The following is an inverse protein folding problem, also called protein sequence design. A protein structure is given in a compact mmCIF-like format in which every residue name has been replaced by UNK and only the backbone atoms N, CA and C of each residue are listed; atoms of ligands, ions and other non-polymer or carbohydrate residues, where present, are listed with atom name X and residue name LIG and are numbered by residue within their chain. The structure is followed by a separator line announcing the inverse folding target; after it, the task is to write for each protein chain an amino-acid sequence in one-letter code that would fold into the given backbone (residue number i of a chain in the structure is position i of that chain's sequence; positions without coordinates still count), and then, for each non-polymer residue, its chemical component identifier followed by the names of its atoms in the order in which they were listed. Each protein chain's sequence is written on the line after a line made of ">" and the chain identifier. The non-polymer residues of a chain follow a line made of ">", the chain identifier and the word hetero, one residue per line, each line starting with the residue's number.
data_IF_575062365339
#
_entry.id   IF_575062365339
#
_cell.length_a   1.000
_cell.length_b   1.000
_cell.length_c   1.000
_cell.angle_alpha   90.00
_cell.angle_beta   90.00
_cell.angle_gamma   90.00
#
_symmetry.space_group_name_H-M   'P 1'
#
loop_
_entity.id
_entity.type
_entity.pdbx_description
1 polymer ?
#
# COMPACT_ATOMS: atom_id res chain seq x y z
N UNK A 1 -31.05 16.68 27.16
CA UNK A 1 -29.89 17.72 26.77
C UNK A 1 -29.54 17.75 25.45
N UNK A 2 -29.48 19.44 24.90
CA UNK A 2 -28.39 19.68 23.66
C UNK A 2 -27.36 18.97 23.63
N UNK A 3 -26.64 18.15 23.27
CA UNK A 3 -25.21 17.70 22.83
C UNK A 3 -24.75 18.61 22.15
N UNK A 4 -23.18 18.96 22.07
CA UNK A 4 -22.58 20.06 21.60
C UNK A 4 -22.35 20.36 20.18
N UNK A 5 -22.56 19.21 19.68
CA UNK A 5 -22.99 19.35 17.99
C UNK A 5 -24.26 20.36 17.44
N UNK A 6 -25.32 20.03 18.45
CA UNK A 6 -26.45 21.16 18.42
C UNK A 6 -26.10 22.24 18.38
N UNK A 7 -25.04 22.94 19.46
CA UNK A 7 -24.70 24.42 19.58
C UNK A 7 -23.87 24.48 18.33
N UNK A 8 -23.28 24.05 17.77
CA UNK A 8 -22.04 24.23 16.55
C UNK A 8 -22.67 23.79 15.24
N UNK A 9 -24.34 23.21 14.93
CA UNK A 9 -24.90 22.95 14.10
C UNK A 9 -25.13 24.30 12.72
N UNK A 10 -25.68 25.54 13.32
CA UNK A 10 -25.61 26.55 12.91
C UNK A 10 -24.15 27.32 12.14
N UNK A 11 -22.96 26.96 12.28
CA UNK A 11 -21.70 26.74 11.81
C UNK A 11 -21.88 26.08 10.79
N UNK A 12 -22.30 24.67 11.17
CA UNK A 12 -21.82 23.55 9.87
C UNK A 12 -23.01 23.83 8.50
N UNK A 13 -24.40 24.49 9.00
CA UNK A 13 -25.29 24.92 8.17
C UNK A 13 -24.46 26.16 7.18
N UNK A 14 -24.09 27.35 8.01
CA UNK A 14 -23.49 27.79 7.17
C UNK A 14 -22.27 28.06 6.43
N UNK A 15 -21.52 26.97 6.94
CA UNK A 15 -20.10 26.64 6.08
C UNK A 15 -21.04 25.60 4.72
N UNK A 16 -21.61 24.37 5.08
CA UNK A 16 -22.30 23.92 4.04
C UNK A 16 -22.77 24.98 2.59
N UNK A 17 -23.47 25.99 3.31
CA UNK A 17 -24.42 26.80 2.01
C UNK A 17 -23.24 27.37 1.63
N UNK A 18 -22.09 27.97 2.19
CA UNK A 18 -20.86 28.83 1.00
C UNK A 18 -20.54 27.44 0.35
N UNK A 19 -19.91 26.50 0.91
CA UNK A 19 -19.46 25.44 -0.08
C UNK A 19 -20.61 25.20 -1.15
N UNK A 20 -21.36 25.33 -0.85
CA UNK A 20 -22.73 25.05 -2.56
C UNK A 20 -22.28 26.41 -3.28
N UNK A 21 -22.78 27.25 -2.79
CA UNK A 21 -22.10 28.78 -3.49
C UNK A 21 -21.21 28.64 -4.34
N UNK A 22 -20.15 28.41 -3.20
CA UNK A 22 -18.61 28.25 -4.16
C UNK A 22 -18.78 27.42 -5.46
N UNK A 23 -19.31 26.15 -4.96
CA UNK A 23 -19.13 24.98 -6.11
C UNK A 23 -20.10 25.67 -7.10
N UNK A 24 -21.45 26.32 -7.11
CA UNK A 24 -22.23 26.48 -8.13
C UNK A 24 -21.36 28.21 -9.03
N UNK A 25 -20.59 28.41 -8.25
CA UNK A 25 -19.34 30.17 -8.33
C UNK A 25 -20.51 31.45 -8.52
N UNK A 26 -20.89 31.20 -7.35
CA UNK A 26 -22.62 32.19 -7.15
C UNK A 26 -21.67 32.75 -5.96
N UNK A 27 -20.64 32.77 -5.16
CA UNK A 27 -19.79 32.88 -3.77
C UNK A 27 -19.93 34.35 -4.07
N UNK A 28 -19.75 35.32 -3.62
CA UNK A 28 -19.78 37.00 -4.01
C UNK A 28 -18.14 37.01 -2.97
N UNK A 29 -17.60 37.91 -3.60
CA UNK A 29 -16.24 38.63 -3.47
C UNK A 29 -16.44 38.95 -2.12
N UNK A 30 -17.04 38.71 -1.19
CA UNK A 30 -17.00 39.18 0.24
C UNK A 30 -16.37 38.71 1.62
N UNK A 31 -15.12 37.87 1.34
CA UNK A 31 -14.13 37.18 1.72
C UNK A 31 -14.14 37.83 4.16
N UNK A 32 -14.41 39.19 4.11
CA UNK A 32 -14.50 39.42 5.15
C UNK A 32 -15.91 39.16 6.02
N UNK A 33 -16.86 39.64 5.26
CA UNK A 33 -18.17 39.66 5.55
C UNK A 33 -18.31 37.76 6.02
N UNK A 34 -17.92 37.17 5.21
CA UNK A 34 -18.23 35.58 5.47
C UNK A 34 -17.48 35.02 6.62
N UNK A 35 -16.14 36.36 6.74
CA UNK A 35 -15.19 35.53 8.08
C UNK A 35 -16.14 35.94 9.35
N UNK A 36 -16.99 37.31 9.10
CA UNK A 36 -17.48 38.13 10.55
C UNK A 36 -18.42 37.39 10.75
N UNK A 37 -19.71 37.12 9.69
CA UNK A 37 -20.36 36.20 10.12
C UNK A 37 -19.63 35.00 11.07
N UNK A 38 -19.17 33.94 10.45
CA UNK A 38 -18.76 32.84 10.85
C UNK A 38 -18.47 33.11 12.01
N UNK A 39 -17.58 34.16 12.46
CA UNK A 39 -17.19 34.89 13.89
C UNK A 39 -18.41 34.85 14.80
N UNK A 40 -19.43 35.25 14.54
CA UNK A 40 -20.64 35.87 15.12
C UNK A 40 -21.33 34.52 15.39
N UNK A 41 -21.13 33.44 14.48
CA UNK A 41 -22.13 32.23 15.15
C UNK A 41 -21.43 31.25 15.49
N UNK A 42 -19.79 31.38 15.46
CA UNK A 42 -18.89 30.59 16.23
C UNK A 42 -18.82 31.00 17.66
N UNK A 43 -19.27 32.53 18.21
CA UNK A 43 -19.22 33.03 19.96
C UNK A 43 -20.50 33.00 20.12
N UNK A 44 -21.41 32.96 19.04
CA UNK A 44 -23.07 32.10 19.66
C UNK A 44 -23.10 30.97 20.06
N UNK A 45 -22.01 30.08 19.29
CA UNK A 45 -22.40 28.83 20.07
C UNK A 45 -21.50 28.46 20.94
N UNK A 46 -20.43 29.29 21.33
CA UNK A 46 -19.06 28.64 22.28
C UNK A 46 -20.44 29.46 23.30
N UNK A 47 -21.06 30.34 23.64
CA UNK A 47 -21.59 31.12 24.75
C UNK A 47 -23.02 30.14 25.25
N UNK A 48 -23.54 29.80 24.28
CA UNK A 48 -24.68 28.74 24.35
C UNK A 48 -24.61 27.88 24.72
N UNK A 49 -22.99 27.09 24.59
CA UNK A 49 -22.64 25.35 25.20
C UNK A 49 -22.25 25.43 26.46
N UNK A 50 -21.71 26.74 26.89
CA UNK A 50 -21.18 27.25 28.34
C UNK A 50 -22.66 27.44 29.04
N UNK A 51 -23.20 28.08 28.43
CA UNK A 51 -24.39 28.70 29.24
C UNK A 51 -25.46 27.39 29.72
N UNK A 52 -24.81 26.51 28.59
CA UNK A 52 -26.04 25.18 28.96
C UNK A 52 -25.13 23.86 29.58
N UNK A 53 -23.90 24.36 30.66
CA UNK A 53 -23.02 23.70 31.19
C UNK A 53 -22.21 22.81 30.57
N UNK A 54 -22.08 22.81 29.51
CA UNK A 54 -20.77 22.03 29.01
C UNK A 54 -19.12 22.98 29.06
N UNK A 55 -17.95 21.76 29.42
CA UNK A 55 -17.16 21.88 30.04
C UNK A 55 -16.34 22.84 29.21
N UNK A 56 -15.65 23.97 29.51
CA UNK A 56 -14.79 24.60 28.47
C UNK A 56 -13.97 24.10 28.05
N UNK A 57 -13.24 23.20 28.20
CA UNK A 57 -12.06 22.74 27.54
C UNK A 57 -12.96 21.61 26.04
N UNK A 58 -14.15 20.88 26.83
CA UNK A 58 -14.95 20.01 25.38
C UNK A 58 -15.60 21.55 24.62
N UNK A 59 -15.85 22.25 24.68
CA UNK A 59 -16.31 23.73 23.71
C UNK A 59 -15.02 24.45 22.56
N UNK A 60 -13.71 24.68 23.69
CA UNK A 60 -12.83 24.90 22.50
C UNK A 60 -12.10 23.55 21.89
N UNK A 61 -12.19 22.57 22.06
CA UNK A 61 -12.18 21.59 21.10
C UNK A 61 -12.80 21.15 20.21
N UNK A 62 -14.54 21.23 20.44
CA UNK A 62 -15.21 21.17 19.57
C UNK A 62 -14.93 22.72 18.42
N UNK A 63 -15.03 24.28 19.07
CA UNK A 63 -14.83 24.95 18.09
C UNK A 63 -13.71 24.84 17.44
N UNK A 64 -12.41 24.22 17.91
CA UNK A 64 -11.31 23.96 16.97
C UNK A 64 -11.40 22.81 16.21
N UNK A 65 -12.33 21.92 15.78
CA UNK A 65 -12.90 21.30 14.64
C UNK A 65 -13.55 21.44 13.79
N UNK A 66 -14.56 22.56 14.28
CA UNK A 66 -15.07 23.24 13.54
C UNK A 66 -14.49 23.99 12.39
N UNK A 67 -13.96 24.98 13.32
CA UNK A 67 -12.86 26.21 12.59
C UNK A 67 -11.97 25.23 11.63
N UNK A 68 -11.24 24.37 11.82
CA UNK A 68 -10.51 23.76 10.88
C UNK A 68 -10.81 23.40 9.40
N UNK A 69 -12.32 22.92 9.75
CA UNK A 69 -13.52 22.11 8.55
C UNK A 69 -13.31 23.83 7.94
N UNK A 70 -14.16 24.99 8.69
CA UNK A 70 -14.75 25.89 7.84
C UNK A 70 -13.46 26.87 6.97
N UNK A 71 -12.17 27.10 7.47
CA UNK A 71 -11.27 27.44 6.95
C UNK A 71 -10.61 26.67 5.71
N UNK A 72 -11.29 25.34 5.68
CA UNK A 72 -10.81 24.95 4.77
C UNK A 72 -11.59 24.73 2.80
N UNK A 73 -12.71 25.42 3.85
CA UNK A 73 -13.78 25.37 2.82
C UNK A 73 -13.68 26.68 2.53
N UNK A 74 -13.36 27.78 3.05
CA UNK A 74 -12.47 29.23 2.38
C UNK A 74 -11.48 29.13 1.44
N UNK A 75 -10.79 28.24 2.22
CA UNK A 75 -9.95 27.75 0.98
C UNK A 75 -10.36 27.49 -0.72
N UNK A 76 -11.11 26.36 -0.80
CA UNK A 76 -11.77 26.60 -2.09
C UNK A 76 -11.90 27.42 -2.72
N UNK A 77 -12.42 28.64 -2.59
CA UNK A 77 -12.46 29.74 -3.58
C UNK A 77 -11.59 30.46 -3.59
N UNK A 78 -10.82 30.76 -4.88
CA UNK A 78 -9.63 31.26 -5.12
C UNK A 78 -9.67 32.93 -4.47
N UNK A 79 -10.71 33.48 -4.69
CA UNK A 79 -10.95 34.63 -4.62
C UNK A 79 -11.42 35.34 -2.97
N UNK A 80 -11.03 34.33 -2.33
CA UNK A 80 -11.07 34.47 -0.96
C UNK A 80 -9.60 34.34 -0.38
N UNK A 81 -8.34 33.76 -0.95
CA UNK A 81 -7.02 33.52 -1.27
C UNK A 81 -6.24 34.74 -0.56
N UNK A 82 -5.63 35.16 0.39
CA UNK A 82 -4.96 36.44 1.14
C UNK A 82 -5.82 37.58 1.25
N UNK A 83 -6.91 37.59 1.41
CA UNK A 83 -8.21 38.77 1.59
C UNK A 83 -8.49 38.77 2.84
N UNK A 84 -8.43 37.49 3.83
CA UNK A 84 -8.48 37.34 4.88
C UNK A 84 -7.53 36.81 5.65
N UNK A 85 -7.34 37.04 7.20
CA UNK A 85 -7.03 35.75 8.26
C UNK A 85 -7.44 34.95 8.52
N UNK A 86 -6.72 33.48 8.33
CA UNK A 86 -7.65 32.12 8.34
C UNK A 86 -8.24 32.26 9.94
N UNK A 87 -9.43 31.78 10.78
CA UNK A 87 -9.81 31.52 11.28
C UNK A 87 -8.99 30.83 12.79
N UNK A 88 -8.73 29.63 12.08
CA UNK A 88 -7.58 28.99 12.58
C UNK A 88 -6.39 29.91 13.24
N UNK A 89 -5.83 30.77 12.54
CA UNK A 89 -4.58 31.70 12.87
C UNK A 89 -5.28 32.81 13.95
N UNK A 90 -6.39 33.30 13.61
CA UNK A 90 -6.75 34.53 14.80
C UNK A 90 -7.35 33.37 16.16
N UNK A 91 -8.30 32.70 16.39
CA UNK A 91 -8.92 31.76 17.23
C UNK A 91 -7.74 31.32 17.88
N UNK A 92 -6.88 30.67 17.18
CA UNK A 92 -6.26 29.30 18.01
C UNK A 92 -4.67 29.65 18.09
N UNK A 93 -4.22 30.57 16.60
CA UNK A 93 -2.91 30.72 16.72
C UNK A 93 -1.91 29.88 15.88
N UNK A 94 -2.73 28.71 15.05
CA UNK A 94 -1.87 27.92 14.33
C UNK A 94 -2.50 27.84 12.81
N UNK A 95 -1.02 27.66 12.03
CA UNK A 95 -1.41 27.57 10.58
C UNK A 95 -1.33 26.18 9.77
N UNK A 96 -1.58 25.49 11.25
CA UNK A 96 -1.20 23.62 10.98
C UNK A 96 -2.38 22.92 11.69
N UNK A 97 -3.98 23.61 11.23
CA UNK A 97 -4.89 22.97 11.86
C UNK A 97 -5.13 21.93 11.32
N UNK A 98 -4.87 21.72 9.86
CA UNK A 98 -5.11 20.18 9.22
C UNK A 98 -4.46 18.88 9.40
N UNK A 99 -3.44 19.15 10.41
CA UNK A 99 -3.14 18.36 10.69
C UNK A 99 -3.14 17.92 12.48
N UNK A 100 -3.51 19.03 13.02
CA UNK A 100 -3.58 19.33 14.73
C UNK A 100 -4.84 18.75 14.22
N UNK A 101 -5.66 18.81 13.62
CA UNK A 101 -7.53 17.75 13.73
C UNK A 101 -6.96 16.70 14.43
N UNK A 102 -6.38 15.84 13.48
CA UNK A 102 -6.40 14.30 13.71
C UNK A 102 -5.51 14.02 15.00
N UNK A 103 -4.65 15.07 15.06
CA UNK A 103 -3.58 14.93 16.35
C UNK A 103 -4.61 15.03 17.80
N UNK A 104 -5.43 15.88 17.78
CA UNK A 104 -6.86 16.27 18.90
C UNK A 104 -7.71 14.85 19.16
N UNK A 105 -8.72 14.56 17.70
CA UNK A 105 -8.97 13.31 17.56
C UNK A 105 -8.49 12.03 17.95
N UNK A 106 -7.20 11.81 17.62
CA UNK A 106 -6.47 10.87 18.20
C UNK A 106 -6.54 10.55 19.87
N UNK A 107 -6.05 11.94 20.64
CA UNK A 107 -6.19 11.85 22.15
C UNK A 107 -7.53 11.99 22.92
N UNK A 108 -8.56 11.93 22.45
CA UNK A 108 -9.64 11.57 22.85
C UNK A 108 -9.76 10.73 23.23
N UNK A 109 -10.49 10.89 24.91
CA UNK A 109 -10.98 9.71 25.56
C UNK A 109 -12.37 9.46 25.11
N UNK A 110 -12.65 8.21 26.02
CA UNK A 110 -13.86 7.35 26.03
C UNK A 110 -14.96 8.36 26.28
N UNK A 111 -14.78 9.38 27.56
CA UNK A 111 -16.00 10.28 27.76
C UNK A 111 -16.11 11.21 27.27
N UNK A 112 -14.85 11.97 26.01
CA UNK A 112 -15.24 13.24 25.43
C UNK A 112 -15.96 12.85 23.95
N UNK A 113 -17.11 11.57 23.87
CA UNK A 113 -18.00 11.45 23.23
C UNK A 113 -18.68 12.41 22.28
N UNK A 114 -19.53 13.45 23.21
CA UNK A 114 -20.09 14.94 22.58
C UNK A 114 -18.60 15.28 21.49
N UNK A 115 -17.04 15.38 21.59
CA UNK A 115 -16.56 15.97 21.23
C UNK A 115 -16.11 15.21 19.62
N UNK A 116 -15.61 14.20 19.81
CA UNK A 116 -15.86 13.07 18.76
C UNK A 116 -16.91 13.15 18.42
N UNK A 117 -17.88 13.62 18.30
CA UNK A 117 -19.27 13.44 17.51
C UNK A 117 -19.26 14.70 16.63
N UNK A 118 -18.56 15.97 16.96
CA UNK A 118 -18.39 16.94 16.46
C UNK A 118 -17.16 16.74 15.22
N UNK A 119 -16.27 16.37 15.82
CA UNK A 119 -14.87 16.17 14.64
C UNK A 119 -15.46 15.05 13.53
N UNK A 120 -16.12 14.12 14.16
CA UNK A 120 -16.58 12.87 13.24
C UNK A 120 -17.48 13.81 11.99
N UNK A 121 -18.65 14.59 12.80
CA UNK A 121 -19.37 15.25 12.02
C UNK A 121 -18.52 16.19 10.81
N UNK A 122 -17.62 16.47 10.99
CA UNK A 122 -16.64 17.76 10.30
C UNK A 122 -16.47 16.84 9.07
N UNK A 123 -15.42 15.57 9.27
CA UNK A 123 -15.00 14.24 8.52
C UNK A 123 -16.47 14.14 7.70
N UNK A 124 -17.96 13.75 8.31
CA UNK A 124 -18.84 13.37 7.26
C UNK A 124 -19.26 14.60 6.09
N UNK A 125 -18.68 15.82 6.30
CA UNK A 125 -18.90 17.11 5.78
C UNK A 125 -17.81 17.22 5.07
N UNK A 126 -16.97 16.51 4.83
CA UNK A 126 -16.22 16.47 3.77
C UNK A 126 -14.36 17.12 4.21
N UNK A 127 -14.61 17.24 5.77
CA UNK A 127 -13.00 18.12 6.08
C UNK A 127 -11.77 16.84 5.99
N UNK A 128 -10.99 16.95 4.98
CA UNK A 128 -9.85 16.44 4.31
C UNK A 128 -8.62 16.25 5.55
N UNK A 129 -7.96 17.40 5.57
CA UNK A 129 -6.96 18.18 6.35
C UNK A 129 -6.50 17.82 5.56
N UNK A 130 -4.93 16.97 6.89
CA UNK A 130 -4.01 16.37 6.26
C UNK A 130 -3.75 15.19 4.86
N UNK A 131 -4.69 14.97 4.84
CA UNK A 131 -4.96 13.54 3.88
C UNK A 131 -5.71 14.45 2.34
N UNK A 132 -5.19 15.17 2.16
CA UNK A 132 -6.29 16.06 0.76
C UNK A 132 -5.68 15.37 -0.73
N UNK A 133 -4.58 14.24 -0.73
CA UNK A 133 -4.41 13.69 -1.35
C UNK A 133 -5.40 12.15 -2.20
N UNK A 134 -5.88 11.86 -0.49
CA UNK A 134 -6.79 10.88 -0.51
C UNK A 134 -8.10 11.04 -1.79
N UNK A 135 -9.08 10.34 -2.29
CA UNK A 135 -10.18 10.56 -2.38
C UNK A 135 -11.12 9.17 -2.21
N UNK A 136 -12.34 9.28 -2.09
CA UNK A 136 -12.79 8.81 -1.60
C UNK A 136 -12.97 8.13 0.17
N UNK A 137 -13.54 7.06 0.77
CA UNK A 137 -13.32 6.66 1.57
C UNK A 137 -12.63 5.45 2.02
N UNK A 138 -11.43 5.14 0.85
CA UNK A 138 -11.06 3.62 0.90
C UNK A 138 -9.42 3.90 1.16
N UNK A 139 -9.17 4.85 1.45
CA UNK A 139 -7.80 5.28 2.07
C UNK A 139 -8.30 5.46 3.39
N UNK A 140 -7.58 5.90 4.31
CA UNK A 140 -6.48 6.44 5.40
C UNK A 140 -7.97 6.64 6.42
N UNK A 141 -8.48 7.72 5.26
CA UNK A 141 -9.52 9.17 5.79
C UNK A 141 -10.51 8.17 6.33
N UNK A 142 -10.85 7.20 5.21
CA UNK A 142 -12.26 6.23 5.22
C UNK A 142 -11.80 5.05 6.70
N UNK A 143 -10.78 4.45 6.89
CA UNK A 143 -10.20 4.16 7.94
C UNK A 143 -10.25 5.00 9.57
N UNK A 144 -10.05 5.90 9.51
CA UNK A 144 -10.12 7.17 10.59
C UNK A 144 -11.90 7.35 11.34
N UNK A 145 -12.28 7.23 9.75
CA UNK A 145 -14.26 7.60 9.91
C UNK A 145 -14.46 6.03 10.35
N UNK A 146 -14.24 5.13 9.79
CA UNK A 146 -15.07 3.86 10.65
C UNK A 146 -14.53 3.49 11.85
N UNK A 147 -12.78 3.81 12.51
CA UNK A 147 -12.32 3.63 13.55
C UNK A 147 -13.22 4.62 14.58
N UNK A 148 -13.69 6.00 14.27
CA UNK A 148 -14.10 6.55 15.31
C UNK A 148 -15.84 6.86 15.22
N UNK A 149 -16.46 6.28 14.03
CA UNK A 149 -17.69 5.88 13.92
C UNK A 149 -18.27 5.14 14.59
N UNK A 150 -17.49 4.45 15.37
CA UNK A 150 -17.92 3.20 16.84
C UNK A 150 -17.72 3.32 17.94
N UNK A 151 -16.75 4.59 17.93
CA UNK A 151 -16.88 5.21 19.42
C UNK A 151 -17.76 6.30 19.47
N UNK A 152 -18.60 7.03 18.57
CA UNK A 152 -19.59 7.26 18.95
C UNK A 152 -20.75 6.79 19.80
N UNK A 153 -21.19 7.65 20.54
CA UNK A 153 -22.53 7.62 21.35
C UNK A 153 -24.04 6.69 20.34
N UNK A 154 -24.15 7.27 19.14
CA UNK A 154 -24.66 7.23 18.33
C UNK A 154 -23.88 6.37 17.27
N UNK A 155 -23.54 4.99 17.28
CA UNK A 155 -22.67 5.13 16.23
C UNK A 155 -23.96 4.93 14.74
N UNK A 156 -23.36 5.43 13.84
CA UNK A 156 -23.75 5.23 12.37
C UNK A 156 -23.99 3.81 11.76
N UNK A 157 -25.02 3.56 11.32
CA UNK A 157 -25.63 2.38 10.47
C UNK A 157 -24.47 1.92 9.77
N UNK A 158 -23.58 0.82 9.43
CA UNK A 158 -22.40 0.14 8.57
C UNK A 158 -23.28 -0.14 7.14
N UNK A 159 -23.27 0.80 6.48
CA UNK A 159 -23.19 1.02 4.95
C UNK A 159 -23.63 -0.35 4.08
N UNK A 160 -22.48 -1.15 4.21
CA UNK A 160 -22.28 -2.41 4.29
C UNK A 160 -23.19 -3.37 4.86
N UNK A 161 -24.02 -3.42 6.24
CA UNK A 161 -24.89 -4.25 6.68
C UNK A 161 -26.20 -3.86 6.18
N UNK A 162 -26.38 -2.76 5.58
CA UNK A 162 -28.06 -2.42 5.13
C UNK A 162 -28.41 -3.18 4.62
N UNK A 163 -27.47 -3.67 3.23
CA UNK A 163 -28.23 -4.99 2.94
C UNK A 163 -28.78 -6.25 3.65
N UNK A 164 -28.21 -6.29 4.04
CA UNK A 164 -28.45 -7.73 5.54
C UNK A 164 -29.31 -7.52 6.42
N UNK A 165 -29.47 -5.84 6.73
CA UNK A 165 -30.23 -5.82 7.99
C UNK A 165 -31.18 -4.66 7.66
N UNK A 166 -32.46 -5.68 7.38
CA UNK A 166 -33.38 -4.63 6.17
C UNK A 166 -33.86 -3.75 6.88
N UNK A 167 -34.35 -1.91 7.12
CA UNK A 167 -34.24 -0.84 7.69
C UNK A 167 -36.31 -1.43 7.96
N UNK A 168 -36.52 -1.69 7.37
CA UNK A 168 -38.44 -1.85 7.02
C UNK A 168 -38.98 -3.23 6.80
N UNK A 169 -39.67 -4.28 7.63
CA UNK A 169 -40.07 -5.54 7.49
C UNK A 169 -40.57 -5.75 5.68
N UNK A 170 -39.89 -6.17 5.49
CA UNK A 170 -39.62 -6.90 3.78
C UNK A 170 -40.98 -7.42 3.14
N UNK A 171 -41.38 -6.92 1.99
CA UNK A 171 -42.51 -7.12 1.27
C UNK A 171 -43.33 -8.52 1.55
N UNK A 172 -42.79 -9.95 1.30
CA UNK A 172 -42.48 -10.77 1.71
C UNK A 172 -42.31 -12.15 2.83
N UNK A 173 -42.12 -11.23 3.93
CA UNK A 173 -42.54 -11.19 5.23
C UNK A 173 -44.00 -11.26 6.00
N UNK A 174 -44.53 -10.63 4.65
CA UNK A 174 -45.92 -10.18 4.75
C UNK A 174 -46.44 -11.35 4.26
N UNK A 175 -47.78 -11.83 4.90
CA UNK A 175 -48.81 -12.78 4.24
C UNK A 175 -49.30 -12.84 2.95
N UNK A 176 -49.08 -13.08 2.03
CA UNK A 176 -50.04 -12.75 1.01
C UNK A 176 -51.45 -12.86 0.95
N UNK A 177 -51.73 -11.86 0.41
CA UNK A 177 -53.71 -12.01 0.51
C UNK A 177 -53.73 -13.08 -0.53
N UNK A 178 -55.13 -13.80 0.17
CA UNK A 178 -55.48 -15.11 -0.51
C UNK A 178 -55.80 -14.95 -2.01
N UNK A 179 -55.38 -15.33 -3.08
CA UNK A 179 -55.54 -14.92 -4.18
C UNK A 179 -56.70 -16.03 -5.26
N UNK A 180 -57.19 -15.51 -6.17
CA UNK A 180 -58.72 -16.15 -6.43
C UNK A 180 -57.98 -17.88 -6.85
N UNK A 181 -59.33 -18.82 -6.40
CA UNK A 181 -58.90 -20.40 -6.28
C UNK A 181 -59.54 -20.68 -7.88
N UNK A 182 -59.08 -20.98 -9.10
CA UNK A 182 -58.84 -21.26 -10.05
C UNK A 182 -58.63 -23.06 -9.93
N UNK A 183 -59.96 -23.83 -10.84
CA UNK A 183 -59.44 -25.04 -10.91
C UNK A 183 -58.71 -25.87 -12.06
N UNK A 184 -57.20 -26.16 -11.14
CA UNK A 184 -55.96 -26.61 -11.76
C UNK A 184 -55.93 -27.84 -11.39
N UNK A 185 -56.87 -28.66 -12.00
CA UNK A 185 -56.80 -30.17 -11.87
C UNK A 185 -55.52 -30.99 -12.97
N UNK A 186 -55.31 -30.14 -13.85
CA UNK A 186 -54.16 -30.93 -15.27
C UNK A 186 -53.08 -29.98 -15.02
N UNK A 187 -52.68 -28.76 -14.05
CA UNK A 187 -51.41 -28.25 -14.00
C UNK A 187 -50.85 -29.01 -12.93
N UNK A 188 -51.43 -29.42 -11.47
CA UNK A 188 -51.09 -30.86 -11.04
C UNK A 188 -50.34 -31.95 -11.56
N UNK A 189 -50.49 -32.19 -12.63
CA UNK A 189 -50.33 -33.58 -13.22
C UNK A 189 -48.80 -33.17 -13.91
N UNK A 190 -48.87 -32.07 -14.83
CA UNK A 190 -47.80 -31.62 -15.16
C UNK A 190 -46.78 -31.01 -14.56
N UNK A 191 -47.38 -30.43 -13.64
CA UNK A 191 -46.67 -30.23 -12.41
C UNK A 191 -45.38 -30.96 -11.56
N UNK A 192 -46.40 -32.37 -11.44
CA UNK A 192 -45.63 -33.52 -10.58
C UNK A 192 -44.87 -33.96 -11.43
N UNK A 193 -45.04 -34.17 -12.75
CA UNK A 193 -44.01 -34.83 -13.79
C UNK A 193 -43.41 -34.01 -13.94
N UNK A 194 -43.15 -32.40 -13.90
CA UNK A 194 -42.04 -31.65 -14.36
C UNK A 194 -41.43 -31.91 -13.00
N UNK A 195 -41.51 -32.12 -11.63
CA UNK A 195 -40.74 -32.18 -10.74
C UNK A 195 -39.86 -33.43 -10.64
N UNK A 196 -40.75 -34.15 -10.80
CA UNK A 196 -40.28 -35.75 -11.01
C UNK A 196 -38.53 -35.51 -11.63
N UNK A 197 -39.05 -35.55 -13.09
CA UNK A 197 -37.76 -34.81 -14.06
C UNK A 197 -36.96 -33.91 -13.55
N UNK A 198 -37.37 -32.91 -13.50
CA UNK A 198 -35.83 -31.64 -12.90
C UNK A 198 -35.65 -32.53 -11.44
N UNK A 199 -36.13 -33.68 -10.82
CA UNK A 199 -35.23 -33.97 -9.48
C UNK A 199 -34.02 -35.13 -10.44
N UNK A 200 -34.98 -36.25 -10.96
CA UNK A 200 -34.16 -37.07 -11.65
C UNK A 200 -32.99 -36.63 -12.39
N UNK A 201 -32.83 -35.62 -12.95
CA UNK A 201 -31.86 -34.95 -13.47
C UNK A 201 -30.58 -34.62 -12.70
N UNK A 202 -30.66 -34.19 -11.53
CA UNK A 202 -29.47 -33.71 -10.89
C UNK A 202 -29.32 -35.79 -10.01
N UNK A 203 -29.92 -36.26 -9.63
CA UNK A 203 -29.66 -37.45 -9.08
C UNK A 203 -28.77 -38.04 -10.15
N UNK A 204 -29.27 -38.44 -11.74
CA UNK A 204 -28.26 -38.98 -12.50
C UNK A 204 -27.40 -38.13 -12.83
N UNK A 205 -27.12 -36.89 -12.42
CA UNK A 205 -25.81 -36.14 -11.99
C UNK A 205 -24.79 -36.69 -11.64
N UNK A 206 -25.42 -36.36 -10.28
CA UNK A 206 -24.60 -37.20 -9.31
C UNK A 206 -23.85 -38.61 -9.20
N UNK A 207 -25.02 -39.13 -9.67
CA UNK A 207 -24.96 -41.16 -9.49
C UNK A 207 -23.72 -41.28 -11.04
N UNK A 208 -23.74 -40.38 -11.81
CA UNK A 208 -22.65 -40.45 -12.93
C UNK A 208 -21.32 -39.56 -12.46
N UNK A 209 -21.22 -38.58 -11.45
CA UNK A 209 -20.18 -37.88 -10.81
C UNK A 209 -19.32 -38.86 -9.93
N UNK A 210 -20.16 -39.66 -9.19
CA UNK A 210 -19.75 -40.71 -8.37
C UNK A 210 -19.27 -42.30 -9.02
N UNK A 211 -19.86 -42.48 -10.17
CA UNK A 211 -18.94 -43.38 -10.63
C UNK A 211 -18.14 -43.07 -11.73
N UNK A 212 -17.84 -41.98 -12.50
CA UNK A 212 -17.58 -42.20 -13.81
C UNK A 212 -16.99 -40.71 -13.21
N UNK A 213 -16.92 -39.89 -12.47
CA UNK A 213 -16.44 -38.24 -12.13
C UNK A 213 -14.78 -38.94 -12.05
N UNK A 214 -14.21 -37.96 -12.15
CA UNK A 214 -12.48 -37.32 -11.90
C UNK A 214 -12.60 -37.67 -10.64
N UNK A 215 -12.27 -39.07 -10.03
CA UNK A 215 -11.54 -38.83 -8.95
C UNK A 215 -10.25 -38.03 -8.47
N UNK A 216 -10.27 -36.68 -8.11
CA UNK A 216 -9.76 -35.82 -7.82
C UNK A 216 -8.53 -36.58 -6.39
N UNK A 217 -7.64 -37.23 -7.38
CA UNK A 217 -6.19 -37.95 -6.66
C UNK A 217 -5.62 -36.89 -5.72
N UNK A 218 -5.94 -37.00 -4.43
CA UNK A 218 -5.09 -35.65 -3.51
C UNK A 218 -4.01 -35.10 -3.66
N UNK A 219 -3.59 -33.93 -3.10
CA UNK A 219 -2.05 -33.60 -3.40
C UNK A 219 -1.03 -34.07 -3.37
N UNK A 220 -0.48 -34.61 -4.65
CA UNK A 220 0.55 -34.84 -4.97
C UNK A 220 1.72 -34.71 -3.51
N UNK A 221 2.65 -35.38 -3.86
CA UNK A 221 3.85 -35.14 -2.39
C UNK A 221 4.55 -34.14 -3.27
N UNK A 222 4.97 -33.87 -4.54
CA UNK A 222 5.33 -32.74 -5.13
C UNK A 222 4.48 -31.42 -4.47
N UNK A 223 2.90 -32.03 -4.81
CA UNK A 223 2.58 -30.41 -4.02
C UNK A 223 1.87 -30.19 -2.73
N UNK A 224 2.67 -31.21 -2.07
CA UNK A 224 2.67 -31.01 -0.51
C UNK A 224 4.28 -30.22 -0.37
N UNK A 225 5.36 -31.20 -0.80
CA UNK A 225 6.61 -30.54 -0.51
C UNK A 225 6.43 -29.01 -1.17
N UNK A 226 6.02 -28.13 -2.63
CA UNK A 226 5.87 -27.33 -3.00
C UNK A 226 5.55 -26.32 -2.21
N UNK A 227 3.96 -26.72 -1.72
CA UNK A 227 3.35 -26.06 -0.88
C UNK A 227 4.00 -25.55 0.45
N UNK A 228 4.85 -26.16 0.79
CA UNK A 228 5.45 -26.49 2.22
C UNK A 228 6.67 -24.95 2.25
N UNK A 229 7.18 -24.96 1.21
CA UNK A 229 8.60 -24.37 0.80
C UNK A 229 7.73 -23.09 0.04
N UNK A 230 6.92 -22.61 -0.42
CA UNK A 230 6.35 -21.50 -0.55
C UNK A 230 5.82 -20.39 1.20
N UNK A 231 6.04 -21.26 2.04
CA UNK A 231 5.36 -20.60 3.26
C UNK A 231 6.73 -19.46 3.66
N UNK A 232 8.18 -19.91 3.02
CA UNK A 232 9.42 -19.46 3.50
C UNK A 232 9.14 -18.20 3.09
N UNK A 233 9.60 -16.81 4.01
CA UNK A 233 9.54 -15.10 3.36
C UNK A 233 10.82 -15.23 2.67
N UNK A 234 11.26 -14.13 1.37
CA UNK A 234 12.18 -13.71 0.86
C UNK A 234 12.97 -15.27 0.46
N UNK A 235 12.54 -16.07 0.02
CA UNK A 235 13.41 -17.20 -0.39
C UNK A 235 12.63 -17.55 -2.07
N UNK A 236 13.53 -18.42 -2.22
CA UNK A 236 13.49 -19.25 -3.65
C UNK A 236 13.74 -20.29 -3.57
N UNK A 237 12.70 -21.28 -3.10
CA UNK A 237 13.49 -22.71 -2.81
C UNK A 237 12.43 -23.66 -3.67
N UNK A 238 12.78 -24.54 -4.60
CA UNK A 238 12.37 -25.46 -5.36
C UNK A 238 12.54 -26.88 -4.86
N UNK A 239 11.85 -27.94 -5.60
CA UNK A 239 11.92 -29.12 -5.06
C UNK A 239 11.64 -30.04 -6.51
N UNK A 240 12.63 -31.30 -6.35
CA UNK A 240 12.24 -32.41 -7.45
C UNK A 240 11.90 -33.30 -7.06
N UNK A 241 10.88 -34.22 -7.13
CA UNK A 241 10.17 -34.75 -6.15
C UNK A 241 10.53 -36.33 -7.75
N UNK A 242 11.02 -37.48 -6.95
CA UNK A 242 10.75 -39.08 -7.90
C UNK A 242 9.50 -39.56 -7.64
N UNK A 243 9.13 -40.55 -8.81
CA UNK A 243 8.32 -41.36 -8.12
C UNK A 243 8.02 -41.94 -7.12
N UNK A 244 9.39 -42.36 -6.66
CA UNK A 244 9.53 -43.08 -5.67
C UNK A 244 9.21 -42.62 -4.36
N UNK A 245 9.15 -40.98 -4.31
CA UNK A 245 9.30 -40.55 -3.34
C UNK A 245 10.82 -39.49 -3.15
N UNK A 246 11.86 -39.91 -4.09
CA UNK A 246 12.98 -39.27 -3.26
C UNK A 246 12.87 -37.86 -3.80
N UNK A 247 13.39 -37.02 -2.75
CA UNK A 247 12.73 -35.79 -2.75
C UNK A 247 14.49 -34.63 -3.22
N UNK A 248 14.55 -33.70 -3.99
CA UNK A 248 16.08 -32.93 -3.80
C UNK A 248 15.39 -31.37 -3.42
N UNK A 249 15.83 -31.02 -2.62
CA UNK A 249 15.79 -29.16 -2.45
C UNK A 249 16.70 -28.64 -3.02
N UNK A 250 16.47 -27.50 -3.75
CA UNK A 250 17.52 -26.43 -3.81
C UNK A 250 17.20 -24.84 -3.86
N UNK A 251 17.66 -24.28 -3.29
CA UNK A 251 17.64 -22.61 -3.55
C UNK A 251 17.77 -21.60 -2.53
N UNK A 252 17.30 -21.05 -2.00
CA UNK A 252 17.85 -19.90 -1.08
C UNK A 252 16.79 -19.52 0.00
N UNK A 253 16.78 -19.05 1.25
CA UNK A 253 16.53 -18.83 2.44
C UNK A 253 16.81 -17.57 3.13
N UNK A 254 16.11 -16.82 3.53
CA UNK A 254 16.35 -15.14 4.07
C UNK A 254 17.37 -14.86 5.88
N UNK A 255 17.26 -16.76 6.49
CA UNK A 255 17.58 -16.40 7.53
C UNK A 255 18.73 -17.55 7.96
N UNK A 256 20.37 -17.88 7.98
CA UNK A 256 20.91 -18.93 8.47
C UNK A 256 19.88 -20.29 9.11
N UNK A 257 18.61 -19.86 10.27
CA UNK A 257 17.90 -21.38 10.99
C UNK A 257 17.06 -21.85 10.22
N UNK A 258 16.40 -20.78 9.06
CA UNK A 258 15.62 -21.37 8.00
C UNK A 258 16.47 -22.50 7.45
N UNK A 259 17.38 -22.69 7.38
CA UNK A 259 17.82 -24.21 6.57
C UNK A 259 17.63 -25.29 7.17
N UNK A 260 17.78 -25.51 8.49
CA UNK A 260 17.54 -26.16 9.19
C UNK A 260 16.23 -26.57 9.63
N UNK A 261 15.08 -25.47 9.13
CA UNK A 261 13.55 -25.40 9.04
C UNK A 261 13.67 -26.33 7.92
N UNK A 262 13.89 -26.03 7.13
CA UNK A 262 13.09 -26.33 5.61
C UNK A 262 13.67 -27.55 5.53
N UNK A 263 14.94 -28.02 6.21
CA UNK A 263 14.66 -29.60 5.88
C UNK A 263 14.02 -30.51 6.87
N UNK A 264 13.68 -30.06 8.28
CA UNK A 264 13.01 -30.27 9.00
C UNK A 264 11.63 -30.76 8.51
N UNK A 265 11.03 -29.57 8.29
CA UNK A 265 9.89 -29.44 7.50
C UNK A 265 9.15 -30.45 6.33
N UNK A 266 10.74 -30.10 5.08
CA UNK A 266 10.40 -31.14 3.87
C UNK A 266 10.51 -32.26 4.57
N UNK A 267 11.33 -32.93 5.87
CA UNK A 267 11.59 -34.28 6.04
C UNK A 267 9.99 -35.31 6.99
N UNK A 268 9.58 -34.01 7.20
CA UNK A 268 8.66 -34.36 8.10
C UNK A 268 6.78 -34.77 7.00
N UNK A 269 7.22 -34.35 5.50
CA UNK A 269 6.13 -34.57 4.63
C UNK A 269 5.91 -35.90 4.61
N UNK A 270 4.63 -36.40 4.93
CA UNK A 270 4.12 -38.11 4.44
C UNK A 270 4.66 -38.01 3.08
N UNK A 271 5.63 -39.44 2.56
CA UNK A 271 5.72 -39.96 1.17
C UNK A 271 6.93 -39.69 0.74
N UNK A 272 8.20 -38.47 1.53
CA UNK A 272 8.97 -37.89 1.23
C UNK A 272 9.92 -39.06 1.74
N UNK A 273 11.07 -39.24 0.38
CA UNK A 273 12.01 -40.37 1.15
C UNK A 273 13.40 -39.94 1.15
N UNK A 274 14.55 -39.96 1.62
CA UNK A 274 15.79 -40.00 1.25
C UNK A 274 16.19 -38.09 0.92
N UNK A 275 15.39 -37.05 1.62
CA UNK A 275 16.24 -35.86 0.95
C UNK A 275 17.58 -35.31 1.13
N UNK A 276 17.88 -34.89 0.07
CA UNK A 276 18.80 -33.70 -0.14
C UNK A 276 18.81 -32.68 0.06
N UNK A 277 19.57 -31.99 -0.12
CA UNK A 277 19.55 -30.14 0.78
C UNK A 277 20.78 -29.68 -0.14
N UNK A 278 20.87 -28.77 -1.03
CA UNK A 278 21.60 -27.63 -1.46
C UNK A 278 20.50 -26.17 -1.23
N UNK A 279 20.35 -25.66 -0.38
CA UNK A 279 20.18 -24.14 0.31
C UNK A 279 21.18 -23.76 1.32
N UNK A 280 20.99 -22.71 0.42
CA UNK A 280 21.86 -21.45 0.74
C UNK A 280 21.00 -20.28 1.72
N UNK A 281 21.99 -19.08 2.32
CA UNK A 281 21.70 -18.29 2.81
C UNK A 281 21.71 -16.94 2.12
N UNK A 282 20.63 -15.99 1.67
CA UNK A 282 20.60 -15.19 1.22
C UNK A 282 19.57 -13.22 2.14
N UNK A 283 20.31 -12.77 2.46
CA UNK A 283 19.31 -12.31 3.45
C UNK A 283 18.74 -11.43 2.53
N UNK A 284 17.55 -10.63 3.39
CA UNK A 284 16.40 -9.80 3.42
C UNK A 284 17.83 -7.86 3.01
N UNK A 285 18.12 -7.54 2.07
CA UNK A 285 16.79 -7.08 1.11
C UNK A 285 17.36 -8.08 -0.13
N UNK A 286 18.16 -8.33 0.04
CA UNK A 286 19.04 -9.31 -1.24
C UNK A 286 18.07 -10.12 -2.28
N UNK A 287 17.54 -11.07 -1.10
CA UNK A 287 16.77 -12.05 -1.89
C UNK A 287 15.47 -11.45 -2.79
N UNK A 288 14.90 -10.41 -1.85
CA UNK A 288 14.10 -9.45 -2.27
C UNK A 288 14.43 -8.83 -3.81
N UNK A 289 15.58 -8.24 -3.68
CA UNK A 289 16.01 -7.47 -5.01
C UNK A 289 16.28 -8.45 -6.11
N UNK A 290 16.78 -9.59 -5.94
CA UNK A 290 16.68 -10.17 -7.03
C UNK A 290 15.83 -11.20 -7.59
N UNK A 291 14.54 -11.57 -6.70
CA UNK A 291 13.31 -11.94 -7.40
C UNK A 291 12.78 -11.10 -8.07
N UNK A 292 13.19 -9.41 -7.95
CA UNK A 292 12.08 -8.33 -8.05
C UNK A 292 13.09 -8.22 -9.93
N UNK A 293 14.12 -8.56 -9.99
CA UNK A 293 14.91 -8.13 -11.18
C UNK A 293 15.59 -8.94 -11.68
N UNK A 294 15.16 -10.57 -11.50
CA UNK A 294 14.90 -11.38 -12.09
C UNK A 294 14.48 -11.53 -13.79
N UNK A 295 13.19 -11.03 -13.30
CA UNK A 295 12.79 -11.40 -15.02
C UNK A 295 12.92 -10.13 -16.45
N UNK A 296 14.02 -9.20 -15.65
CA UNK A 296 14.61 -8.54 -16.44
C UNK A 296 15.99 -8.51 -16.56
N UNK A 297 16.53 -9.37 -15.59
CA UNK A 297 17.99 -10.28 -16.19
C UNK A 297 17.72 -11.47 -16.87
N UNK A 298 16.48 -12.17 -17.11
CA UNK A 298 16.68 -12.94 -18.33
C UNK A 298 16.59 -12.18 -19.63
N UNK A 299 15.89 -11.25 -19.73
CA UNK A 299 15.32 -10.19 -20.81
C UNK A 299 16.56 -10.29 -20.76
N UNK A 300 17.55 -9.63 -20.69
CA UNK A 300 19.29 -8.79 -20.93
C UNK A 300 19.75 -10.11 -21.55
N UNK A 301 19.47 -11.64 -21.32
CA UNK A 301 20.42 -12.75 -21.18
C UNK A 301 19.82 -13.12 -22.38
N UNK A 302 18.55 -13.36 -22.70
CA UNK A 302 17.79 -13.65 -23.73
C UNK A 302 17.60 -12.97 -25.29
N UNK A 303 17.78 -11.62 -24.67
CA UNK A 303 17.52 -10.68 -25.99
C UNK A 303 19.11 -10.48 -26.20
N UNK A 304 20.49 -10.74 -25.81
CA UNK A 304 21.28 -10.35 -25.73
C UNK A 304 21.69 -8.53 -25.57
N UNK A 305 20.92 -7.96 -24.56
CA UNK A 305 21.08 -6.29 -24.97
C UNK A 305 22.27 -6.31 -24.35
N UNK A 306 23.53 -7.00 -23.36
CA UNK A 306 24.66 -6.46 -23.43
C UNK A 306 24.51 -5.35 -22.01
N UNK A 307 23.93 -5.86 -21.42
CA UNK A 307 23.80 -4.61 -20.26
C UNK A 307 24.75 -5.46 -19.37
N UNK A 308 25.46 -4.69 -18.88
CA UNK A 308 27.05 -5.92 -17.87
C UNK A 308 27.31 -4.59 -16.48
N UNK A 309 27.71 -5.28 -15.71
CA UNK A 309 28.23 -4.78 -14.40
C UNK A 309 28.90 -5.48 -14.13
N UNK A 310 30.22 -4.42 -13.92
CA UNK A 310 31.19 -5.67 -13.43
C UNK A 310 32.50 -4.47 -12.47
N UNK A 311 32.99 -5.60 -11.27
CA UNK A 311 33.60 -4.84 -10.40
C UNK A 311 35.22 -4.46 -11.50
N UNK A 312 35.64 -2.98 -11.29
CA UNK A 312 36.96 -3.18 -11.74
C UNK A 312 38.16 -3.36 -11.28
N UNK A 313 38.19 -3.48 -9.86
CA UNK A 313 39.12 -4.17 -9.51
C UNK A 313 40.04 -5.41 -9.93
N UNK A 314 39.24 -6.56 -10.98
CA UNK A 314 39.74 -7.08 -11.55
C UNK A 314 40.67 -8.25 -10.67
N UNK A 315 39.96 -8.57 -9.38
CA UNK A 315 41.06 -9.38 -8.64
C UNK A 315 39.70 -10.60 -7.59
N UNK A 316 38.83 -10.13 -7.62
CA UNK A 316 37.84 -10.94 -7.11
C UNK A 316 36.35 -10.45 -6.77
N UNK A 317 35.29 -11.27 -6.50
CA UNK A 317 34.16 -10.34 -5.93
C UNK A 317 34.37 -10.61 -4.59
N UNK A 318 35.71 -10.47 -4.21
CA UNK A 318 35.24 -10.36 -2.31
C UNK A 318 36.76 -8.97 -2.20
N UNK A 319 36.23 -7.95 -1.44
CA UNK A 319 36.62 -6.60 -0.78
C UNK A 319 37.02 -6.44 0.95
N UNK A 320 37.99 -6.01 0.77
CA UNK A 320 38.85 -5.94 2.05
C UNK A 320 38.01 -4.10 3.04
N UNK A 321 38.00 -4.15 3.90
CA UNK A 321 37.90 -2.81 4.41
C UNK A 321 38.75 -1.74 3.75
N UNK A 322 38.76 -0.59 3.49
CA UNK A 322 39.69 0.29 3.46
C UNK A 322 39.55 0.33 1.48
N UNK A 323 39.24 -0.70 0.91
CA UNK A 323 38.87 -0.81 -0.53
C UNK A 323 38.32 0.06 -0.99
N UNK A 324 38.52 0.51 -2.24
CA UNK A 324 37.53 1.39 -2.94
C UNK A 324 36.77 0.33 -4.03
N UNK A 325 35.28 0.91 -4.13
CA UNK A 325 34.46 0.07 -4.56
C UNK A 325 34.34 1.22 -5.73
N UNK A 326 34.58 0.33 -6.96
CA UNK A 326 34.16 1.00 -8.23
C UNK A 326 33.91 0.11 -9.30
N UNK A 327 32.79 0.60 -9.88
CA UNK A 327 31.75 -0.53 -10.79
C UNK A 327 31.93 0.20 -12.37
N UNK A 328 32.60 -0.71 -13.41
CA UNK A 328 32.22 -0.62 -14.45
C UNK A 328 31.18 -1.15 -15.05
N UNK A 329 30.43 0.23 -15.50
CA UNK A 329 28.92 -0.29 -16.33
C UNK A 329 29.09 -0.12 -18.07
N UNK A 330 28.34 -1.39 -18.84
CA UNK A 330 28.24 -1.26 -19.99
C UNK A 330 26.56 -1.17 -20.17
N UNK A 331 26.11 -0.16 -21.02
CA UNK A 331 24.90 0.09 -21.61
C UNK A 331 24.41 -1.24 -22.42
N UNK A 332 23.39 -1.35 -22.38
CA UNK A 332 22.39 -2.12 -23.39
C UNK A 332 22.74 -1.44 -24.94
N UNK A 333 22.36 -2.51 -26.06
CA UNK A 333 22.76 -2.05 -27.24
C UNK A 333 21.39 -0.97 -27.56
N UNK A 334 20.90 -0.15 -26.74
CA UNK A 334 20.09 0.92 -27.07
C UNK A 334 20.62 2.48 -25.98
N UNK A 335 20.14 3.15 -26.86
CA UNK A 335 20.20 4.35 -25.51
C UNK A 335 19.20 4.29 -24.76
N UNK A 336 19.42 4.54 -23.40
CA UNK A 336 19.01 4.73 -22.14
C UNK A 336 19.52 5.22 -21.31
N UNK A 337 18.49 5.17 -19.52
CA UNK A 337 19.39 5.40 -18.38
C UNK A 337 19.13 4.29 -17.41
N UNK A 338 20.82 5.10 -17.07
CA UNK A 338 20.83 3.90 -15.76
C UNK A 338 20.93 3.75 -14.63
N UNK A 339 20.08 2.65 -13.61
CA UNK A 339 20.34 3.48 -12.35
C UNK A 339 21.29 1.95 -11.45
N UNK A 340 21.89 2.30 -11.01
CA UNK A 340 22.99 1.59 -10.26
C UNK A 340 22.90 1.99 -8.43
N UNK A 341 22.33 0.93 -7.93
CA UNK A 341 22.38 0.50 -6.70
C UNK A 341 22.75 -0.30 -5.87
N UNK A 342 23.66 -0.13 -4.52
CA UNK A 342 24.75 -0.94 -3.44
C UNK A 342 23.69 -1.08 -2.36
N UNK A 343 23.32 -2.16 -2.80
CA UNK A 343 22.70 -2.99 -1.11
C UNK A 343 23.53 -3.45 -0.02
N UNK A 344 23.24 -2.99 0.98
CA UNK A 344 24.12 -3.20 2.41
C UNK A 344 23.50 -4.57 2.75
N UNK A 345 24.76 -4.84 3.49
CA UNK A 345 24.35 -5.90 4.66
C UNK A 345 23.45 -5.44 5.95
N UNK A 346 23.25 -4.57 6.23
CA UNK A 346 22.20 -4.17 7.16
C UNK A 346 21.07 -3.62 6.60
N UNK A 347 20.93 -3.15 5.31
CA UNK A 347 19.32 -3.88 4.80
C UNK A 347 19.45 -2.38 4.29
N UNK A 348 20.42 -1.32 4.06
CA UNK A 348 19.95 0.00 3.24
C UNK A 348 20.76 0.00 1.84
N UNK A 349 20.51 1.03 1.36
CA UNK A 349 20.71 1.24 -0.18
C UNK A 349 21.45 2.30 -0.49
N UNK A 350 22.58 2.19 -1.10
CA UNK A 350 22.96 3.41 -2.07
C UNK A 350 23.20 3.30 -3.07
N UNK A 351 22.27 4.46 -3.67
CA UNK A 351 22.49 5.13 -5.44
C UNK A 351 23.56 5.67 -5.94
N UNK A 352 24.68 4.78 -6.36
CA UNK A 352 26.01 4.59 -7.06
C UNK A 352 25.97 5.33 -8.30
N UNK A 353 24.24 5.40 -8.80
CA UNK A 353 23.96 6.17 -10.37
C UNK A 353 22.82 6.10 -10.58
N UNK A 354 22.10 7.03 -10.93
CA UNK A 354 22.58 8.61 -10.51
C UNK A 354 22.21 9.04 -9.04
N UNK A 355 23.34 10.05 -9.01
CA UNK A 355 23.98 10.97 -7.80
C UNK A 355 24.20 11.96 -8.32
N UNK A 356 24.28 12.85 -6.67
CA UNK A 356 24.80 13.89 -6.86
C UNK A 356 26.18 13.99 -7.21
N UNK A 357 27.08 13.48 -6.38
CA UNK A 357 28.40 13.19 -6.21
C UNK A 357 29.19 13.14 -7.53
N UNK A 358 28.20 12.07 -8.42
CA UNK A 358 28.63 11.56 -9.43
C UNK A 358 28.28 13.16 -11.02
N UNK A 359 29.46 12.95 -11.44
CA UNK A 359 29.64 14.18 -13.17
C UNK A 359 28.78 13.50 -13.71
N UNK A 360 27.69 14.66 -14.53
CA UNK A 360 27.19 13.67 -15.87
C UNK A 360 26.15 13.02 -15.49
N UNK A 361 25.32 12.74 -14.06
CA UNK A 361 24.37 11.93 -13.36
C UNK A 361 22.63 11.71 -14.41
N UNK A 362 22.06 11.06 -14.68
CA UNK A 362 20.81 11.17 -14.57
C UNK A 362 20.77 11.10 -16.45
N UNK A 363 22.12 11.40 -17.20
CA UNK A 363 21.76 11.47 -18.58
C UNK A 363 21.42 10.19 -19.08
N UNK A 364 21.15 10.40 -20.30
CA UNK A 364 21.07 9.23 -21.51
C UNK A 364 22.57 9.07 -21.64
N UNK A 365 22.48 7.52 -21.34
CA UNK A 365 23.84 6.99 -22.12
C UNK A 365 23.93 6.35 -23.47
N UNK A 366 24.61 6.58 -24.53
CA UNK A 366 24.34 5.35 -25.60
C UNK A 366 24.57 4.19 -25.61
N UNK A 367 23.81 3.48 -26.43
CA UNK A 367 23.77 1.98 -27.15
C UNK A 367 25.64 1.72 -26.82
N UNK A 368 25.79 0.90 -25.88
CA UNK A 368 27.52 -0.27 -25.75
C UNK A 368 28.28 1.01 -24.94
N UNK A 369 27.84 2.04 -24.46
CA UNK A 369 28.47 3.08 -24.11
C UNK A 369 29.32 2.31 -22.41
N UNK A 370 30.66 2.80 -22.27
CA UNK A 370 31.40 1.88 -20.80
C UNK A 370 31.95 2.75 -19.90
N UNK A 371 31.32 3.20 -18.78
CA UNK A 371 32.36 4.02 -18.35
C UNK A 371 32.38 3.47 -16.73
N UNK A 372 32.94 4.15 -16.12
CA UNK A 372 33.52 3.67 -14.42
C UNK A 372 32.38 4.61 -13.40
N UNK A 373 31.79 4.32 -12.51
CA UNK A 373 31.07 4.36 -11.81
C UNK A 373 31.94 4.49 -9.75
N UNK A 374 32.16 5.39 -9.72
CA UNK A 374 32.98 5.63 -8.26
C UNK A 374 34.39 6.10 -8.25
N UNK A 375 34.73 6.39 -9.61
CA UNK A 375 35.96 7.05 -10.28
C UNK A 375 36.28 8.07 -10.07
N UNK A 376 35.57 9.04 -9.61
CA UNK A 376 35.52 10.62 -10.37
C UNK A 376 35.47 11.37 -8.58
N UNK A 377 34.48 10.36 -8.27
CA UNK A 377 34.63 11.17 -6.70
C UNK A 377 35.60 11.48 -5.56
N UNK A 378 36.35 12.23 -4.90
CA UNK A 378 37.31 12.43 -4.65
C UNK A 378 37.45 11.40 -3.25
N UNK A 379 36.47 11.31 -2.84
CA UNK A 379 36.41 10.06 -1.27
C UNK A 379 36.08 8.88 -1.66
N UNK A 380 35.84 8.72 -2.92
CA UNK A 380 34.93 6.75 -3.20
C UNK A 380 34.13 6.78 -2.54
N UNK A 381 33.70 5.21 -2.93
CA UNK A 381 32.80 4.30 -1.75
C UNK A 381 33.71 3.95 -1.22
N UNK A 382 34.16 3.60 -0.25
CA UNK A 382 35.08 3.11 -0.12
C UNK A 382 34.09 1.64 0.99
N UNK A 383 34.89 0.57 1.78
CA UNK A 383 34.45 -0.79 1.94
C UNK A 383 34.47 -0.51 3.89
N UNK A 384 33.24 -0.54 4.24
CA UNK A 384 33.57 -0.53 6.03
C UNK A 384 32.73 -1.47 6.58
N UNK A 385 32.26 -1.29 7.59
CA UNK A 385 31.61 -2.18 8.83
C UNK A 385 29.75 -1.69 8.47
N UNK A 386 29.16 -2.90 8.71
CA UNK A 386 28.96 -3.92 8.28
C UNK A 386 29.51 -5.08 7.61
N UNK A 387 30.14 -5.94 7.46
CA UNK A 387 30.89 -6.58 6.86
C UNK A 387 30.06 -8.00 6.24
N UNK A 388 29.87 -8.48 4.77
CA UNK A 388 29.20 -9.40 4.94
C UNK A 388 29.14 -9.51 2.90
N UNK A 389 27.88 -10.37 2.51
CA UNK A 389 27.41 -10.40 1.39
C UNK A 389 26.82 -9.25 0.84
N UNK A 390 27.46 -8.68 -0.24
CA UNK A 390 26.44 -7.10 -0.39
C UNK A 390 25.82 -7.38 -2.07
N UNK A 391 25.52 -6.44 -2.58
CA UNK A 391 24.70 -6.89 -3.91
C UNK A 391 24.60 -5.10 -4.81
N UNK A 392 25.08 -5.71 -5.86
CA UNK A 392 24.79 -4.70 -6.88
C UNK A 392 24.17 -4.74 -7.74
N UNK A 393 22.94 -3.46 -8.55
CA UNK A 393 22.03 -3.61 -9.06
C UNK A 393 22.57 -2.96 -10.44
N UNK A 394 22.56 -3.14 -11.71
CA UNK A 394 21.95 -2.38 -12.96
C UNK A 394 20.67 -2.50 -13.34
N UNK A 395 19.66 -1.38 -13.44
CA UNK A 395 18.72 -1.66 -14.26
C UNK A 395 18.89 -0.37 -15.41
N UNK A 396 18.51 -0.83 -16.46
CA UNK A 396 18.52 0.07 -18.20
C UNK A 396 17.19 0.43 -18.14
N UNK A 397 16.80 1.57 -18.71
CA UNK A 397 15.47 1.29 -19.32
C UNK A 397 15.70 3.01 -20.10
N UNK A 398 14.64 2.95 -21.40
CA UNK A 398 14.93 3.74 -22.67
C UNK A 398 14.31 4.78 -22.71
N UNK A 399 13.14 5.35 -21.24
CA UNK A 399 12.73 6.10 -20.55
C UNK A 399 13.18 6.04 -19.22
N UNK A 400 13.42 7.31 -18.58
CA UNK A 400 13.32 7.97 -16.70
C UNK A 400 12.44 6.89 -16.17
N UNK A 401 13.18 6.18 -15.31
CA UNK A 401 12.11 5.34 -13.95
C UNK A 401 11.77 6.10 -13.43
N UNK A 402 12.16 7.07 -12.72
CA UNK A 402 11.86 8.17 -11.95
C UNK A 402 12.33 9.72 -12.37
N UNK A 403 11.66 10.18 -12.10
CA UNK A 403 11.95 12.18 -12.08
C UNK A 403 12.46 12.56 -11.12
N UNK A 404 12.15 12.53 -9.96
CA UNK A 404 12.40 13.25 -8.40
C UNK A 404 13.83 12.43 -8.71
N UNK A 405 14.29 13.58 -7.46
CA UNK A 405 15.82 13.20 -6.71
C UNK A 405 15.84 12.12 -5.83
N UNK A 406 16.52 11.03 -5.80
CA UNK A 406 16.41 10.16 -4.66
C UNK A 406 17.90 10.68 -3.89
N UNK A 407 17.37 10.03 -2.66
CA UNK A 407 18.51 10.58 -1.49
C UNK A 407 19.25 9.37 -1.64
N UNK A 408 20.60 9.41 -1.81
CA UNK A 408 22.29 8.72 -1.74
C UNK A 408 21.91 7.80 -1.15
N UNK A 409 21.45 7.76 0.19
CA UNK A 409 21.34 6.56 1.11
C UNK A 409 19.50 6.65 1.37
N UNK A 410 19.29 5.32 1.71
CA UNK A 410 17.86 5.42 2.06
C UNK A 410 17.57 3.86 2.66
N UNK A 411 16.62 3.19 3.35
CA UNK A 411 16.17 1.98 3.86
C UNK A 411 15.66 1.27 2.77
N UNK A 412 16.21 -0.06 2.02
CA UNK A 412 15.99 -0.68 1.12
C UNK A 412 14.23 -0.95 1.73
N UNK A 413 13.87 -0.94 2.74
CA UNK A 413 12.33 -1.01 2.92
C UNK A 413 11.22 0.08 2.41
N UNK A 414 12.20 1.41 2.33
CA UNK A 414 11.84 2.25 1.48
C UNK A 414 11.73 2.36 0.45
N UNK A 415 12.64 1.52 -0.43
CA UNK A 415 13.20 1.94 -1.55
C UNK A 415 12.33 0.64 -2.29
N UNK A 416 12.42 -0.68 -1.90
CA UNK A 416 11.59 -1.55 -3.06
C UNK A 416 9.94 -1.54 -2.91
N UNK A 417 9.68 -1.08 -2.16
CA UNK A 417 7.72 -1.03 -2.73
C UNK A 417 8.39 -0.06 -3.95
N UNK A 418 8.67 1.51 -4.13
CA UNK A 418 8.75 2.18 -4.80
C UNK A 418 9.77 1.55 -6.25
N UNK A 419 10.63 0.84 -6.14
CA UNK A 419 11.57 -0.18 -7.32
C UNK A 419 10.46 -0.79 -8.34
N UNK A 420 9.39 -1.75 -6.65
CA UNK A 420 8.54 -2.16 -7.68
C UNK A 420 7.27 -1.75 -8.65
N UNK A 421 6.82 -0.09 -8.43
CA UNK A 421 6.28 0.50 -8.60
C UNK A 421 6.68 1.31 -10.01
N UNK A 422 8.22 1.53 -10.22
CA UNK A 422 8.89 2.24 -11.17
C UNK A 422 8.61 1.05 -12.61
N UNK A 423 9.23 -0.09 -12.22
CA UNK A 423 9.34 -1.57 -12.82
C UNK A 423 7.89 -1.85 -13.33
N UNK A 424 6.80 -1.72 -12.64
CA UNK A 424 5.22 -2.20 -13.24
C UNK A 424 5.18 -1.35 -13.78
N UNK A 425 4.94 -0.09 -14.04
CA UNK A 425 4.75 1.24 -14.89
C UNK A 425 5.45 0.95 -16.22
N UNK A 426 6.85 0.19 -16.01
CA UNK A 426 7.56 0.14 -17.32
C UNK A 426 7.78 -1.18 -17.81
N UNK A 427 6.68 -2.08 -17.02
CA UNK A 427 6.69 -3.48 -17.68
C UNK A 427 6.41 -3.66 -18.74
N UNK A 428 6.05 -3.18 -20.14
CA UNK A 428 5.52 -3.20 -20.88
C UNK A 428 6.52 -3.19 -22.32
N UNK A 429 7.53 -2.02 -21.53
CA UNK A 429 8.90 -1.79 -22.41
C UNK A 429 9.55 -2.78 -22.80
N UNK A 430 9.75 -3.35 -23.65
CA UNK A 430 10.67 -4.90 -23.99
C UNK A 430 12.34 -4.47 -24.36
N UNK A 431 12.82 -3.02 -23.92
CA UNK A 431 14.34 -2.95 -24.14
C UNK A 431 14.64 -3.03 -22.45
N UNK A 432 13.86 -2.87 -20.96
CA UNK A 432 13.82 -3.06 -19.71
C UNK A 432 14.61 -3.91 -19.69
N UNK A 433 15.83 -3.72 -18.72
CA UNK A 433 16.66 -4.73 -18.65
C UNK A 433 17.77 -4.58 -17.13
N UNK A 434 17.91 -5.57 -16.67
CA UNK A 434 18.40 -5.50 -15.33
C UNK A 434 19.76 -6.21 -15.34
N UNK A 435 21.12 -5.97 -14.65
CA UNK A 435 21.49 -7.13 -14.12
C UNK A 435 21.85 -6.89 -12.57
N UNK A 436 23.16 -8.11 -12.20
CA UNK A 436 23.35 -7.80 -10.22
C UNK A 436 24.46 -8.59 -10.34
N UNK A 437 25.25 -8.58 -9.68
CA UNK A 437 26.39 -9.27 -9.27
C UNK A 437 26.61 -9.23 -7.40
N UNK A 438 26.64 -10.24 -7.00
CA UNK A 438 27.56 -10.59 -5.27
C UNK A 438 28.77 -10.11 -5.15
N UNK A 439 28.72 -9.24 -3.97
CA UNK A 439 29.98 -8.97 -3.41
C UNK A 439 30.03 -9.72 -2.13
N UNK A 440 31.67 -10.14 -1.77
CA UNK A 440 31.53 -10.27 0.04
C UNK A 440 32.89 -9.19 0.57
N UNK A 441 32.53 -8.79 1.24
CA UNK A 441 32.95 -7.15 2.17
C UNK A 441 33.29 -8.35 3.23
N UNK A 442 35.00 -7.84 3.84
CA UNK A 442 35.91 -8.49 4.86
C UNK A 442 36.43 -7.36 5.48
N UNK A 443 36.63 -7.75 7.16
CA UNK A 443 37.47 -6.47 7.57
C UNK A 443 39.15 -6.92 7.59
N UNK A 444 39.96 -6.15 7.44
CA UNK A 444 41.45 -5.93 7.11
C UNK A 444 41.88 -6.75 7.78
N UNK A 445 42.60 -7.69 7.66
CA UNK A 445 42.97 -8.77 8.30
C UNK A 445 44.79 -7.98 9.00
#
# INVERSE_FOLDING_TARGET
>A
MARLLDFFSPVFSFGLELDERIAAGTAGNGAAEVQEHARRLIAAAKAAALAAGKRPEHVESACFAVVSWFDEIITRNPAYWNSVTPLQVALFNTNNAGNEFFHHLSILKSDEDEVREVYYHALLLGFVGQYYFETGDTGELGKLKELHSRQLPVPPAALHTLREEPITPQPYLMKDPSGPRYPKQWDKLLLKAGAAVALLIPIGYLLWLLVAGPRETGPSVADLVQGQLQTYACSELGAQVAENGATAVSGFVSRPEDIARVQADTAGIKGVKSPTFDVKVRIWPHCEVVSLLKPYRARNLDRRHGLQVTPTTGHSDRFTEGERVTVKLGQADYDGYLYVDYYTVDGSVIHLYPNKREPENGRLIRAGEQFNVGEKIPEGWIVGPPFGQELITVVSSPTPLYTAERPEYEPASAYLPKLREFLDAHRGNDKLAANFLFLQTEPKR
#
